data_IF_734308250020
#
_entry.id   IF_734308250020
#
_cell.length_a   1.000
_cell.length_b   1.000
_cell.length_c   1.000
_cell.angle_alpha   90.00
_cell.angle_beta   90.00
_cell.angle_gamma   90.00
#
_symmetry.space_group_name_H-M   'P 1'
#
loop_
_entity.id
_entity.type
_entity.pdbx_description
1 polymer ?
#
# COMPACT_ATOMS: atom_id res chain seq x y z
N UNK A 1 -14.12 -4.49 -40.72
CA UNK A 1 -13.70 -4.73 -38.98
C UNK A 1 -14.16 -5.51 -38.52
N UNK A 2 -13.77 -6.86 -37.96
CA UNK A 2 -14.75 -7.58 -36.98
C UNK A 2 -14.60 -7.15 -35.37
N UNK A 3 -15.47 -7.09 -35.26
CA UNK A 3 -15.76 -6.73 -33.54
C UNK A 3 -15.71 -7.74 -33.09
N UNK A 4 -14.65 -7.60 -31.64
CA UNK A 4 -14.28 -8.99 -30.88
C UNK A 4 -14.90 -8.72 -29.68
N UNK A 5 -15.71 -9.49 -29.46
CA UNK A 5 -16.28 -9.31 -27.74
C UNK A 5 -15.79 -10.24 -27.03
N UNK A 6 -14.93 -9.99 -25.40
CA UNK A 6 -14.39 -10.82 -24.28
C UNK A 6 -15.03 -9.76 -22.95
N UNK A 7 -14.93 -11.29 -22.50
CA UNK A 7 -15.57 -11.04 -20.89
C UNK A 7 -14.57 -11.05 -19.75
N UNK A 8 -14.43 -10.66 -19.30
CA UNK A 8 -13.90 -10.01 -17.37
C UNK A 8 -13.82 -11.63 -16.82
N UNK A 9 -12.80 -11.84 -16.23
CA UNK A 9 -12.89 -12.67 -15.02
C UNK A 9 -13.23 -12.68 -13.53
N UNK A 10 -13.18 -13.26 -12.78
CA UNK A 10 -14.35 -13.06 -11.19
C UNK A 10 -13.96 -11.95 -10.62
N UNK A 11 -12.24 -11.42 -11.28
CA UNK A 11 -11.64 -10.34 -10.62
C UNK A 11 -11.77 -9.07 -11.56
N UNK A 12 -12.49 -8.64 -12.60
CA UNK A 12 -12.69 -8.00 -13.28
C UNK A 12 -11.98 -7.72 -14.28
N UNK A 13 -10.51 -8.73 -14.87
CA UNK A 13 -9.51 -8.50 -15.40
C UNK A 13 -9.88 -9.36 -17.04
N UNK A 14 -9.46 -8.66 -18.04
CA UNK A 14 -9.12 -8.76 -19.57
C UNK A 14 -8.10 -8.58 -20.19
N UNK A 15 -7.55 -9.34 -20.56
CA UNK A 15 -6.59 -9.20 -21.66
C UNK A 15 -6.72 -8.91 -23.16
N UNK A 16 -6.10 -7.91 -23.55
CA UNK A 16 -6.42 -7.23 -24.76
C UNK A 16 -5.83 -7.96 -25.83
N UNK A 17 -6.60 -8.13 -27.21
CA UNK A 17 -6.01 -8.54 -28.14
C UNK A 17 -4.35 -8.06 -28.75
N UNK A 18 -3.74 -9.25 -29.06
CA UNK A 18 -2.87 -8.97 -29.56
C UNK A 18 -2.23 -7.55 -30.65
N UNK A 19 -3.32 -7.66 -31.78
CA UNK A 19 -3.56 -6.49 -32.60
C UNK A 19 -3.78 -5.06 -31.85
N UNK A 20 -3.91 -5.06 -30.26
CA UNK A 20 -4.41 -4.15 -29.66
C UNK A 20 -4.05 -4.16 -28.42
N UNK A 21 -2.79 -3.50 -28.35
CA UNK A 21 -1.54 -3.30 -26.64
C UNK A 21 -1.49 -4.57 -26.28
N UNK A 22 -2.06 -5.59 -26.09
CA UNK A 22 -1.35 -7.05 -25.75
C UNK A 22 -1.20 -6.70 -24.44
N UNK A 23 -2.12 -6.38 -24.03
CA UNK A 23 -1.87 -5.72 -22.20
C UNK A 23 -3.11 -6.34 -21.66
N UNK A 24 -2.69 -6.86 -20.22
CA UNK A 24 -4.19 -7.24 -18.70
C UNK A 24 -4.73 -5.57 -18.53
N UNK A 25 -5.64 -5.80 -18.70
CA UNK A 25 -6.71 -4.27 -17.64
C UNK A 25 -7.37 -4.71 -16.54
N UNK A 26 -7.77 -4.06 -15.63
CA UNK A 26 -8.66 -4.52 -14.83
C UNK A 26 -10.06 -3.42 -14.82
N UNK A 27 -11.28 -4.18 -15.47
CA UNK A 27 -12.39 -3.00 -15.61
C UNK A 27 -13.10 -3.13 -14.14
N UNK A 28 -13.36 -1.92 -13.47
CA UNK A 28 -14.23 -1.72 -11.86
C UNK A 28 -15.24 -0.96 -12.53
N UNK A 29 -16.82 -1.93 -12.07
CA UNK A 29 -17.70 -0.46 -12.05
C UNK A 29 -17.68 -0.19 -10.67
N UNK A 30 -17.46 1.64 -10.54
CA UNK A 30 -17.48 2.72 -9.46
C UNK A 30 -18.85 3.20 -9.18
N UNK A 31 -19.47 3.34 -9.67
CA UNK A 31 -21.15 3.56 -9.98
C UNK A 31 -22.04 3.05 -10.61
N UNK A 32 -23.03 3.16 -11.04
CA UNK A 32 -24.10 3.05 -11.97
C UNK A 32 -23.94 2.99 -13.37
N UNK A 33 -23.23 4.53 -13.64
CA UNK A 33 -22.64 5.31 -14.58
C UNK A 33 -20.64 5.44 -14.62
N UNK A 34 -20.23 5.11 -13.94
CA UNK A 34 -19.14 4.54 -13.92
C UNK A 34 -18.19 3.42 -13.93
N UNK A 35 -17.74 3.45 -14.64
CA UNK A 35 -16.90 1.90 -15.01
C UNK A 35 -15.03 2.70 -15.40
N UNK A 36 -14.50 2.38 -14.48
CA UNK A 36 -12.41 2.33 -14.17
C UNK A 36 -12.09 1.49 -14.63
N UNK A 37 -11.42 1.65 -15.45
CA UNK A 37 -9.85 0.73 -16.37
C UNK A 37 -8.69 1.56 -16.11
N UNK A 38 -8.11 0.08 -15.59
CA UNK A 38 -6.74 0.44 -15.22
C UNK A 38 -5.89 -0.90 -15.48
N UNK A 39 -4.43 -0.36 -16.08
CA UNK A 39 -3.56 -1.23 -16.29
C UNK A 39 -3.38 -2.31 -15.67
N UNK A 40 -2.82 -3.90 -15.50
CA UNK A 40 -2.95 -4.31 -14.26
C UNK A 40 -1.42 -3.94 -14.75
N UNK A 41 -0.84 -3.88 -13.12
CA UNK A 41 0.75 -4.35 -13.39
C UNK A 41 0.72 -5.18 -12.70
N UNK A 42 1.39 -6.36 -13.05
CA UNK A 42 1.93 -7.85 -12.83
C UNK A 42 2.96 -7.06 -11.94
N UNK A 43 3.18 -7.09 -10.92
CA UNK A 43 4.30 -7.17 -10.09
C UNK A 43 4.68 -8.20 -9.59
N UNK A 44 5.99 -8.88 -9.66
CA UNK A 44 6.26 -10.58 -9.39
C UNK A 44 6.44 -9.99 -7.86
N UNK A 45 6.14 -11.53 -6.67
CA UNK A 45 6.28 -11.44 -5.91
C UNK A 45 7.82 -10.80 -5.31
N UNK A 46 8.66 -11.56 -5.80
CA UNK A 46 10.62 -10.76 -5.91
C UNK A 46 10.83 -9.34 -6.47
N UNK A 47 9.90 -8.48 -7.23
CA UNK A 47 10.15 -7.25 -7.45
C UNK A 47 9.42 -6.97 -6.19
N UNK A 48 8.92 -7.14 -4.79
CA UNK A 48 8.55 -5.81 -4.11
C UNK A 48 9.18 -5.52 -3.60
N UNK A 49 9.95 -4.37 -3.18
CA UNK A 49 10.48 -3.75 -2.36
C UNK A 49 10.78 -3.89 -1.22
N UNK A 50 11.60 -4.36 -0.13
CA UNK A 50 10.86 -4.12 1.12
C UNK A 50 10.84 -3.21 1.59
N UNK A 51 9.62 -3.40 2.89
CA UNK A 51 9.51 -2.20 3.85
C UNK A 51 10.75 -1.38 3.88
N UNK A 52 11.72 -2.14 4.72
CA UNK A 52 13.07 -1.19 4.66
C UNK A 52 13.99 -0.19 3.77
N UNK A 53 13.62 -0.76 2.31
CA UNK A 53 14.26 -0.26 0.90
C UNK A 53 13.33 0.99 0.84
N UNK A 54 12.08 0.97 1.47
CA UNK A 54 11.59 1.98 1.08
C UNK A 54 11.70 3.36 2.28
N UNK A 55 11.92 2.74 3.41
CA UNK A 55 12.23 3.86 4.29
C UNK A 55 12.97 5.32 3.83
N UNK A 56 11.27 6.53 4.15
CA UNK A 56 12.37 7.65 3.61
C UNK A 56 13.56 8.54 4.65
N UNK A 57 14.91 9.09 4.05
CA UNK A 57 15.79 9.40 5.55
C UNK A 57 14.89 10.17 6.13
N UNK A 58 15.41 10.25 7.10
CA UNK A 58 14.65 11.26 8.46
C UNK A 58 15.14 12.56 7.70
N UNK A 59 14.56 14.03 7.85
CA UNK A 59 15.37 15.44 7.14
C UNK A 59 16.21 15.86 8.38
N UNK A 60 16.98 16.09 8.49
CA UNK A 60 17.82 16.90 9.37
C UNK A 60 17.65 17.54 10.61
N UNK A 61 16.43 17.99 10.17
CA UNK A 61 15.33 18.63 11.59
C UNK A 61 14.84 17.20 12.40
N UNK A 62 14.71 16.35 11.81
CA UNK A 62 14.21 15.58 12.73
C UNK A 62 15.17 14.24 13.05
N UNK A 63 16.00 14.07 12.45
CA UNK A 63 17.28 13.31 12.72
C UNK A 63 18.07 13.92 13.85
N UNK A 64 17.97 15.29 14.29
CA UNK A 64 18.53 16.11 15.47
C UNK A 64 17.86 16.34 16.31
N UNK A 65 16.91 16.22 15.89
CA UNK A 65 15.28 16.03 17.24
C UNK A 65 15.69 14.65 18.27
N UNK A 66 15.67 13.53 16.47
CA UNK A 66 15.95 12.28 17.55
C UNK A 66 17.18 12.17 18.12
N UNK A 67 18.06 12.45 17.83
CA UNK A 67 19.38 12.05 18.61
C UNK A 67 19.24 12.82 20.33
N UNK A 68 18.74 14.43 19.71
CA UNK A 68 18.19 15.01 21.07
C UNK A 68 17.63 14.06 22.31
N UNK A 69 16.58 13.34 22.07
CA UNK A 69 15.31 12.40 22.32
C UNK A 69 16.29 11.48 23.02
N UNK A 70 17.38 10.75 22.61
CA UNK A 70 17.91 9.82 22.40
C UNK A 70 19.30 10.25 24.07
N UNK A 71 19.74 11.37 24.08
CA UNK A 71 20.52 12.13 24.74
C UNK A 71 19.57 11.91 26.00
N UNK A 72 18.39 12.76 25.81
CA UNK A 72 17.83 12.97 27.19
C UNK A 72 16.62 12.58 26.87
N UNK A 73 16.47 11.02 27.56
CA UNK A 73 15.06 11.21 27.19
C UNK A 73 14.01 11.03 28.13
N UNK A 74 13.16 11.52 27.76
CA UNK A 74 11.80 12.30 28.05
C UNK A 74 11.19 10.86 29.12
N UNK A 75 10.94 11.37 30.48
CA UNK A 75 9.62 10.57 31.19
C UNK A 75 7.93 10.35 30.44
N UNK A 76 8.11 9.20 30.76
CA UNK A 76 6.62 8.63 29.88
C UNK A 76 5.34 9.35 30.92
N UNK A 77 4.50 10.11 30.17
CA UNK A 77 3.34 10.73 30.38
C UNK A 77 2.76 9.64 31.22
N UNK A 78 1.61 10.33 31.80
CA UNK A 78 0.80 9.46 32.87
C UNK A 78 -0.17 8.50 31.71
N UNK A 79 -0.76 9.00 30.49
CA UNK A 79 -1.42 8.61 29.69
C UNK A 79 -0.59 7.39 29.12
N UNK A 80 0.62 7.25 28.92
CA UNK A 80 1.43 5.71 28.68
C UNK A 80 1.70 5.02 29.51
N UNK A 81 1.36 5.80 30.80
CA UNK A 81 2.01 4.87 31.74
C UNK A 81 0.57 3.66 31.93
N UNK A 82 -0.66 4.36 31.75
CA UNK A 82 -2.04 4.12 32.02
C UNK A 82 -2.45 2.88 30.70
N UNK A 83 -1.90 3.31 29.44
CA UNK A 83 -2.04 2.36 28.09
C UNK A 83 -0.92 1.11 28.44
N UNK A 84 0.30 1.06 29.03
CA UNK A 84 1.15 0.15 28.81
C UNK A 84 0.85 -0.72 30.44
N UNK A 85 0.02 -0.27 31.33
CA UNK A 85 -0.63 -0.81 32.30
C UNK A 85 -1.76 -1.85 31.99
N UNK A 86 -2.98 -1.41 31.18
CA UNK A 86 -3.96 -1.85 30.33
C UNK A 86 -3.14 -3.10 29.22
N UNK A 87 -2.38 -2.71 28.45
CA UNK A 87 -1.66 -3.49 27.71
C UNK A 87 -1.05 -5.16 28.38
N UNK A 88 -0.46 -4.69 29.89
CA UNK A 88 -0.20 -6.03 30.20
C UNK A 88 -1.44 -6.79 30.99
N UNK A 89 -2.34 -6.44 31.17
CA UNK A 89 -3.56 -7.08 31.92
C UNK A 89 -4.20 -7.77 31.12
N UNK A 90 -4.26 -7.44 29.48
CA UNK A 90 -4.83 -8.51 28.71
C UNK A 90 -3.82 -9.24 28.07
N UNK A 91 -3.09 -9.41 28.41
CA UNK A 91 -1.46 -10.33 27.60
C UNK A 91 -1.58 -11.45 29.10
N UNK A 92 -2.05 -11.13 30.64
CA UNK A 92 -2.35 -11.97 31.32
C UNK A 92 -3.57 -12.58 31.86
#
# INVERSE_FOLDING_TARGET
MTSETRTTDAKGRLVLPKGFANVTVIVEQVSDCEIRVRRAKVVAEDDLPFAEETAVPLSDRDRDRFLELLANPQAPPPALKAAAARHRARRD
#
